data_IF_568684977642
#
_entry.id   IF_568684977642
#
_cell.length_a   1.000
_cell.length_b   1.000
_cell.length_c   1.000
_cell.angle_alpha   90.00
_cell.angle_beta   90.00
_cell.angle_gamma   90.00
#
_symmetry.space_group_name_H-M   'P 1'
#
loop_
_entity.id
_entity.type
_entity.pdbx_description
1 polymer ?
#
# COMPACT_ATOMS: atom_id res chain seq x y z
N UNK A 1 -30.52 18.43 19.05
CA UNK A 1 -29.96 17.27 18.23
C UNK A 1 -28.56 17.87 17.96
N UNK A 2 -28.30 18.76 17.66
CA UNK A 2 -27.59 19.54 16.68
C UNK A 2 -26.54 19.54 17.57
N UNK A 3 -25.96 19.28 19.02
CA UNK A 3 -24.63 19.89 19.40
C UNK A 3 -24.44 18.11 19.47
N UNK A 4 -24.99 17.39 19.34
CA UNK A 4 -24.30 15.89 19.68
C UNK A 4 -23.98 15.35 18.15
N UNK A 5 -24.36 15.84 17.29
CA UNK A 5 -24.04 15.92 16.00
C UNK A 5 -22.38 16.39 15.73
N UNK A 6 -22.12 17.49 16.29
CA UNK A 6 -21.03 18.61 16.48
C UNK A 6 -19.71 17.89 16.97
N UNK A 7 -20.04 17.23 18.11
CA UNK A 7 -19.03 16.67 18.48
C UNK A 7 -18.93 15.32 17.85
N UNK A 8 -20.13 14.60 17.19
CA UNK A 8 -19.45 13.35 16.51
C UNK A 8 -18.67 13.76 15.31
N UNK A 9 -18.86 14.93 14.60
CA UNK A 9 -17.90 15.53 13.73
C UNK A 9 -16.55 15.86 13.66
N UNK A 10 -16.01 16.15 15.20
CA UNK A 10 -14.52 16.63 15.81
C UNK A 10 -14.49 15.03 16.28
N UNK A 11 -15.26 14.40 16.75
CA UNK A 11 -14.49 12.75 17.33
C UNK A 11 -14.00 11.90 16.22
N UNK A 12 -14.83 12.42 14.84
CA UNK A 12 -14.30 11.62 13.78
C UNK A 12 -13.42 12.08 12.91
N UNK A 13 -13.33 13.38 12.99
CA UNK A 13 -12.18 14.18 12.50
C UNK A 13 -10.90 13.72 12.92
N UNK A 14 -10.66 13.96 14.70
CA UNK A 14 -9.82 13.25 15.27
C UNK A 14 -9.17 12.29 15.10
N UNK A 15 -10.19 11.40 15.27
CA UNK A 15 -9.87 9.81 14.51
C UNK A 15 -9.43 9.47 13.07
N UNK A 16 -9.71 10.15 11.94
CA UNK A 16 -9.09 9.98 11.20
C UNK A 16 -7.83 10.60 11.20
N UNK A 17 -7.39 11.66 11.70
CA UNK A 17 -5.88 12.31 11.70
C UNK A 17 -5.01 11.41 12.49
N UNK A 18 -5.68 10.90 13.23
CA UNK A 18 -4.87 9.72 13.95
C UNK A 18 -4.34 8.53 13.04
N UNK A 19 -5.29 7.77 12.54
CA UNK A 19 -5.63 6.81 11.46
C UNK A 19 -4.29 7.29 10.38
N UNK A 20 -4.48 8.84 10.09
CA UNK A 20 -3.15 9.13 8.70
C UNK A 20 -2.38 9.14 9.30
N UNK A 21 -1.91 9.55 10.90
CA UNK A 21 -0.56 9.52 11.43
C UNK A 21 0.02 8.04 11.54
N UNK A 22 -0.75 7.54 12.14
CA UNK A 22 -0.46 5.94 11.94
C UNK A 22 0.23 5.54 10.99
N UNK A 23 -0.59 5.37 9.54
CA UNK A 23 -0.48 4.76 8.42
C UNK A 23 0.86 5.38 7.66
N UNK A 24 1.02 6.77 7.89
CA UNK A 24 2.11 7.23 7.23
C UNK A 24 3.59 6.80 8.50
N UNK A 25 3.17 6.29 9.73
CA UNK A 25 4.19 5.97 9.91
C UNK A 25 4.80 4.44 9.54
N UNK A 26 3.24 4.10 9.98
CA UNK A 26 3.89 2.05 9.48
C UNK A 26 4.44 1.87 7.72
N UNK A 27 4.02 2.45 7.16
CA UNK A 27 4.70 2.92 5.57
C UNK A 27 5.70 3.26 5.58
N UNK A 28 6.21 4.50 6.61
CA UNK A 28 7.37 4.52 6.40
C UNK A 28 8.78 3.28 7.06
N UNK A 29 7.91 2.95 8.39
CA UNK A 29 8.54 1.49 8.61
C UNK A 29 8.88 0.26 7.60
N UNK A 30 7.82 -0.01 6.57
CA UNK A 30 7.81 -0.88 5.88
C UNK A 30 8.70 -0.37 4.63
N UNK A 31 8.88 0.19 4.16
CA UNK A 31 9.71 1.24 3.00
C UNK A 31 10.99 0.66 3.79
N UNK A 32 11.70 0.92 4.97
CA UNK A 32 12.83 1.13 5.28
C UNK A 32 13.01 -0.21 5.47
N UNK A 33 12.45 -1.17 6.04
CA UNK A 33 12.91 -2.47 6.15
C UNK A 33 13.27 -3.27 4.96
N UNK A 34 12.30 -2.41 3.68
CA UNK A 34 12.61 -3.06 2.22
C UNK A 34 13.43 -2.56 1.67
N UNK A 35 14.08 -1.73 1.80
CA UNK A 35 15.29 -0.75 1.32
C UNK A 35 14.43 0.07 0.30
N UNK A 36 13.48 -0.14 0.18
CA UNK A 36 12.81 0.50 -1.09
C UNK A 36 12.31 1.98 -0.91
N UNK A 37 12.66 2.95 -1.58
CA UNK A 37 12.44 4.47 -1.81
C UNK A 37 11.58 4.91 -3.02
N UNK A 38 9.74 5.08 -2.50
CA UNK A 38 9.34 5.72 -4.11
C UNK A 38 9.42 7.03 -4.48
N UNK A 39 9.78 7.18 -5.40
CA UNK A 39 9.47 8.43 -6.30
C UNK A 39 8.35 9.36 -6.02
N UNK A 40 7.45 8.77 -6.78
CA UNK A 40 6.11 9.04 -7.74
C UNK A 40 5.34 7.84 -7.85
N UNK A 41 4.03 7.90 -7.34
CA UNK A 41 2.84 6.29 -7.56
C UNK A 41 1.86 7.13 -6.93
N UNK A 42 1.06 6.79 -8.22
CA UNK A 42 -0.14 6.68 -8.06
C UNK A 42 -1.25 5.86 -7.55
N UNK A 43 -0.50 4.37 -7.52
CA UNK A 43 -1.06 2.90 -6.32
C UNK A 43 -1.26 3.27 -4.94
N UNK A 44 -2.66 2.74 -4.78
CA UNK A 44 -3.00 2.64 -3.28
C UNK A 44 -1.66 2.58 -1.82
N UNK A 45 -1.71 2.61 -1.36
CA UNK A 45 -0.69 1.90 -0.52
C UNK A 45 -1.08 0.59 0.30
N UNK A 46 -1.59 0.02 0.30
CA UNK A 46 -1.70 -1.49 0.24
C UNK A 46 -1.18 -2.35 -0.73
N UNK A 47 -1.26 -1.93 -1.67
CA UNK A 47 -0.93 -2.71 -2.99
C UNK A 47 0.53 -1.92 -3.44
N UNK A 48 1.04 -0.69 -2.76
CA UNK A 48 2.35 -0.61 -2.88
C UNK A 48 3.37 -1.70 -2.01
N UNK A 49 2.57 -1.65 -0.99
CA UNK A 49 3.68 -2.31 -0.04
C UNK A 49 3.38 -4.12 -0.45
N UNK A 50 2.55 -4.80 -1.08
CA UNK A 50 2.01 -5.76 -1.69
C UNK A 50 3.12 -6.16 -3.29
N UNK A 51 3.52 -5.08 -3.95
CA UNK A 51 4.09 -4.73 -4.63
C UNK A 51 6.11 -5.03 -4.67
N UNK A 52 6.43 -3.80 -3.39
CA UNK A 52 7.96 -4.26 -2.83
C UNK A 52 7.90 -5.34 -2.77
N UNK A 53 7.17 -6.05 -1.34
CA UNK A 53 7.03 -7.65 -1.00
C UNK A 53 7.52 -8.76 -1.94
N UNK A 54 6.56 -8.36 -2.69
CA UNK A 54 6.75 -9.77 -4.11
C UNK A 54 8.12 -9.31 -5.34
N UNK A 55 8.43 -7.49 -5.45
CA UNK A 55 9.72 -7.60 -5.03
C UNK A 55 10.77 -8.07 -4.97
N UNK A 56 10.70 -8.17 -3.38
CA UNK A 56 12.00 -8.73 -2.73
C UNK A 56 11.45 -10.05 -2.66
N UNK A 57 10.75 -11.14 -2.43
CA UNK A 57 10.54 -12.14 -2.99
C UNK A 57 10.90 -12.68 -4.21
N UNK A 58 10.84 -11.96 -5.00
CA UNK A 58 11.55 -12.60 -6.14
C UNK A 58 13.12 -12.18 -6.05
N UNK A 59 13.69 -11.15 -5.65
CA UNK A 59 14.59 -11.32 -5.18
C UNK A 59 15.44 -12.01 -4.69
N UNK A 60 15.33 -12.38 -3.72
CA UNK A 60 15.17 -13.62 -2.63
C UNK A 60 15.18 -14.87 -3.13
N UNK A 61 14.61 -15.19 -4.00
CA UNK A 61 14.39 -16.51 -4.77
C UNK A 61 15.31 -16.61 -5.74
N UNK A 62 15.92 -15.57 -6.50
CA UNK A 62 17.20 -15.66 -7.35
C UNK A 62 18.68 -15.47 -6.85
N UNK A 63 18.81 -16.11 -5.80
CA UNK A 63 20.16 -16.04 -5.35
C UNK A 63 21.60 -16.13 -6.77
N UNK A 64 22.15 -14.97 -7.24
CA UNK A 64 22.79 -15.05 -8.43
C UNK A 64 23.04 -13.74 -9.35
N UNK A 65 23.56 -13.86 -10.48
CA UNK A 65 23.33 -12.83 -11.15
C UNK A 65 21.72 -12.64 -11.43
N UNK A 66 21.51 -10.99 -10.95
CA UNK A 66 19.92 -10.41 -11.17
C UNK A 66 20.03 -10.36 -12.90
N UNK A 67 18.86 -11.23 -13.21
CA UNK A 67 18.14 -10.99 -14.45
C UNK A 67 16.83 -10.30 -14.49
N UNK A 68 17.60 -9.28 -15.09
CA UNK A 68 16.88 -7.78 -14.87
C UNK A 68 15.12 -8.16 -15.70
N UNK A 69 15.10 -8.78 -16.74
CA UNK A 69 14.51 -9.30 -17.81
C UNK A 69 13.38 -9.85 -17.23
N UNK A 70 13.77 -11.39 -16.57
CA UNK A 70 12.87 -12.20 -15.76
C UNK A 70 12.14 -11.28 -14.57
N UNK A 71 12.64 -10.42 -13.62
CA UNK A 71 12.23 -10.02 -12.92
C UNK A 71 11.18 -8.86 -13.13
N UNK A 72 11.59 -8.22 -14.69
CA UNK A 72 10.52 -7.44 -14.87
C UNK A 72 9.10 -8.22 -15.49
N UNK A 73 9.45 -9.09 -16.52
CA UNK A 73 8.41 -10.11 -16.68
C UNK A 73 7.70 -10.43 -15.43
N UNK A 74 8.29 -10.84 -15.01
CA UNK A 74 7.39 -11.39 -13.29
C UNK A 74 6.86 -10.53 -12.65
N UNK A 75 7.21 -9.06 -12.41
CA UNK A 75 6.64 -8.17 -11.59
C UNK A 75 5.70 -7.61 -12.54
N UNK A 76 5.60 -7.58 -13.46
CA UNK A 76 4.26 -7.03 -14.99
C UNK A 76 3.63 -8.32 -14.58
N UNK A 77 3.49 -9.46 -14.44
CA UNK A 77 3.00 -10.60 -14.42
C UNK A 77 1.76 -10.79 -13.09
N UNK A 78 2.29 -10.61 -11.64
CA UNK A 78 1.97 -10.66 -10.87
C UNK A 78 1.10 -8.96 -10.34
N UNK A 79 1.19 -7.74 -10.75
CA UNK A 79 0.70 -6.43 -10.86
C UNK A 79 -0.64 -6.75 -11.85
N UNK A 80 -0.51 -7.42 -12.87
CA UNK A 80 -1.51 -7.64 -13.59
C UNK A 80 -2.96 -8.21 -12.89
N UNK A 81 -2.32 -9.53 -12.04
CA UNK A 81 -3.26 -10.15 -11.12
C UNK A 81 -4.11 -9.71 -9.93
N UNK A 82 -3.11 -8.64 -9.15
CA UNK A 82 -3.29 -7.81 -8.18
C UNK A 82 -4.41 -6.40 -8.76
N UNK A 83 -4.47 -6.21 -9.53
CA UNK A 83 -5.35 -4.91 -9.93
C UNK A 83 -7.13 -6.04 -10.43
N UNK A 84 -6.62 -6.79 -10.19
CA UNK A 84 -8.47 -7.38 -11.02
C UNK A 84 -9.12 -8.28 -10.22
N UNK A 85 -8.30 -8.32 -8.52
CA UNK A 85 -8.60 -8.51 -7.65
C UNK A 85 -9.46 -7.39 -6.54
N UNK A 86 -9.25 -6.46 -7.00
CA UNK A 86 -9.55 -5.20 -5.86
C UNK A 86 -11.49 -5.58 -6.10
N UNK A 87 -11.82 -5.50 -4.85
CA UNK A 87 -13.56 -5.06 -4.61
C UNK A 87 -13.45 -4.45 -4.94
N UNK A 88 -14.34 -3.63 -6.01
CA UNK A 88 -15.52 -2.18 -5.43
C UNK A 88 -15.97 -2.23 -4.59
N UNK A 89 -15.34 -1.68 -3.67
CA UNK A 89 -16.22 -1.22 -2.15
C UNK A 89 -17.50 -0.35 -2.67
N UNK A 90 -18.24 -0.80 -2.46
CA UNK A 90 -19.87 -0.55 -2.82
C UNK A 90 -20.60 0.27 -1.77
N UNK A 91 -20.37 1.58 -2.00
CA UNK A 91 -21.23 2.42 -0.74
C UNK A 91 -22.13 2.27 -0.53
N UNK A 92 -22.42 1.70 0.43
CA UNK A 92 -23.41 1.87 1.44
C UNK A 92 -24.19 3.06 1.58
N UNK A 93 -25.59 3.10 0.92
CA UNK A 93 -26.28 4.89 1.46
C UNK A 93 -26.60 4.75 2.00
#
# INVERSE_FOLDING_TARGET
MEGAEEELERRSKFLSSLIQKKKAVEQQENCDLLNVRVRASDMPLPLQNQAFRCARDHLDSMPGKLDSKRLALALKKEHALMFQMAPIQTKQK
#
